data_IF_905470660045
#
_entry.id   IF_905470660045
#
_cell.length_a   1.000
_cell.length_b   1.000
_cell.length_c   1.000
_cell.angle_alpha   90.00
_cell.angle_beta   90.00
_cell.angle_gamma   90.00
#
_symmetry.space_group_name_H-M   'P 1'
#
loop_
_entity.id
_entity.type
_entity.pdbx_description
1 polymer ?
#
# COMPACT_ATOMS: atom_id res chain seq x y z
N UNK A 1 10.94 -2.52 1.11
CA UNK A 1 11.80 -0.61 0.89
C UNK A 1 10.51 0.28 0.76
N UNK A 2 10.42 1.41 1.61
CA UNK A 2 9.61 1.94 1.53
C UNK A 2 9.53 2.48 0.14
N UNK A 3 8.58 2.80 -0.19
CA UNK A 3 7.92 3.87 -1.45
C UNK A 3 6.99 4.49 -0.99
N UNK A 4 6.94 5.48 -2.03
CA UNK A 4 6.01 7.03 -2.05
C UNK A 4 5.27 6.91 -3.40
N UNK A 5 4.05 7.64 -3.40
CA UNK A 5 3.31 7.82 -4.20
C UNK A 5 3.49 9.52 -4.26
N UNK A 6 3.33 10.61 -5.30
CA UNK A 6 3.72 11.74 -5.10
C UNK A 6 2.17 11.96 -5.17
N UNK A 7 1.22 12.98 -4.51
CA UNK A 7 0.00 13.57 -4.56
C UNK A 7 0.20 14.64 -4.51
N UNK A 8 0.26 15.71 -5.98
CA UNK A 8 0.59 16.99 -5.67
C UNK A 8 1.92 17.29 -5.42
N UNK A 9 1.75 18.54 -4.24
CA UNK A 9 3.46 18.66 -3.28
C UNK A 9 3.41 17.60 -2.05
N UNK A 10 3.02 16.78 -1.92
CA UNK A 10 2.89 15.52 -0.68
C UNK A 10 2.97 14.37 -1.52
N UNK A 11 3.61 13.73 -0.22
CA UNK A 11 3.52 11.94 -0.83
C UNK A 11 2.69 11.27 0.41
N UNK A 12 2.60 10.40 0.07
CA UNK A 12 1.97 9.01 0.88
C UNK A 12 2.88 7.81 0.79
N UNK A 13 3.30 7.13 1.72
CA UNK A 13 4.19 5.92 1.77
C UNK A 13 3.05 4.93 1.11
N UNK A 14 4.11 4.17 0.25
CA UNK A 14 2.90 2.69 -0.31
C UNK A 14 3.85 1.74 -0.19
N UNK A 15 3.27 0.50 -0.27
CA UNK A 15 3.86 -0.75 -0.73
C UNK A 15 3.28 -1.22 -1.97
N UNK A 16 4.20 -1.65 -2.69
CA UNK A 16 3.97 -2.01 -4.27
C UNK A 16 4.12 -3.73 -4.27
N UNK A 17 3.65 -4.48 -4.89
CA UNK A 17 3.67 -6.08 -4.77
C UNK A 17 2.46 -6.26 -6.14
N UNK A 18 3.19 -6.07 -7.40
CA UNK A 18 3.03 -6.25 -8.44
C UNK A 18 3.41 -8.04 -9.03
N UNK A 19 2.25 -8.20 -9.95
CA UNK A 19 2.22 -9.19 -10.82
C UNK A 19 2.49 -9.60 -12.00
N UNK A 20 2.99 -10.44 -12.99
CA UNK A 20 3.08 -10.44 -14.25
C UNK A 20 1.87 -10.67 -14.92
N UNK A 21 0.99 -10.90 -14.22
CA UNK A 21 -1.10 -11.24 -14.78
C UNK A 21 -1.13 -9.98 -15.47
N UNK A 22 -1.61 -9.17 -16.44
CA UNK A 22 -2.43 -7.81 -16.57
C UNK A 22 -4.19 -8.15 -16.26
N UNK A 23 -4.47 -9.15 -16.21
CA UNK A 23 -6.06 -9.19 -16.36
C UNK A 23 -6.77 -9.69 -14.71
N UNK A 24 -5.89 -9.58 -13.52
CA UNK A 24 -6.50 -9.54 -12.48
C UNK A 24 -6.85 -8.47 -11.95
N UNK A 25 -7.49 -7.59 -10.82
CA UNK A 25 -7.80 -6.51 -10.69
C UNK A 25 -6.64 -6.25 -9.52
N UNK A 26 -6.31 -5.27 -9.06
CA UNK A 26 -5.33 -4.85 -7.94
C UNK A 26 -6.20 -4.57 -6.66
N UNK A 27 -5.45 -5.77 -5.56
CA UNK A 27 -6.31 -5.55 -4.03
C UNK A 27 -5.55 -4.00 -3.29
N UNK A 28 -6.54 -3.50 -2.93
CA UNK A 28 -6.09 -2.09 -2.26
C UNK A 28 -6.55 -2.20 -0.94
N UNK A 29 -5.30 -2.12 -0.36
CA UNK A 29 -5.36 -2.47 1.41
C UNK A 29 -5.55 -1.16 1.97
N UNK A 30 -6.88 -1.13 2.96
CA UNK A 30 -7.16 -0.10 3.76
C UNK A 30 -7.36 -0.58 5.05
N UNK A 31 -6.66 0.75 5.81
CA UNK A 31 -6.39 1.02 6.97
C UNK A 31 -7.42 1.28 7.87
N UNK A 32 -7.60 0.54 9.17
CA UNK A 32 -7.75 1.32 10.48
C UNK A 32 -7.61 2.90 10.51
N UNK A 33 -8.19 3.37 12.01
CA UNK A 33 -8.01 4.84 11.70
C UNK A 33 -6.76 4.85 12.55
N UNK A 34 -5.39 4.37 12.80
CA UNK A 34 -4.30 3.99 13.58
C UNK A 34 -3.76 3.31 12.69
N UNK A 35 -3.74 3.20 11.70
CA UNK A 35 -3.30 1.43 10.71
C UNK A 35 -2.15 2.34 9.75
N UNK A 36 -1.05 1.70 9.14
CA UNK A 36 -0.17 1.96 8.64
C UNK A 36 0.54 0.92 8.13
N UNK A 37 1.28 0.89 6.79
CA UNK A 37 1.62 -0.16 5.94
C UNK A 37 2.22 -1.40 6.54
N UNK A 38 3.35 -0.63 7.82
CA UNK A 38 4.32 -1.68 8.08
C UNK A 38 3.08 -2.89 9.35
N UNK A 39 2.05 -2.51 9.32
CA UNK A 39 1.18 -2.78 10.57
C UNK A 39 0.67 -4.94 9.89
N UNK A 40 0.78 -4.30 8.46
CA UNK A 40 0.55 -5.44 7.33
C UNK A 40 1.38 -6.53 7.52
N UNK A 41 2.54 -6.53 7.88
CA UNK A 41 3.64 -7.56 7.74
C UNK A 41 3.76 -8.02 6.53
N UNK A 42 4.02 -9.61 6.12
CA UNK A 42 4.09 -9.88 5.01
C UNK A 42 2.90 -10.61 4.35
N UNK A 43 1.23 -9.78 5.10
CA UNK A 43 0.44 -10.58 4.64
C UNK A 43 -0.19 -9.93 3.12
N UNK A 44 -0.27 -8.95 2.46
CA UNK A 44 -0.27 -8.21 1.73
C UNK A 44 0.57 -9.18 0.09
N UNK A 45 1.73 -9.17 0.71
CA UNK A 45 2.47 -9.67 -0.28
C UNK A 45 1.96 -11.38 -0.48
N UNK A 46 1.64 -12.01 0.52
CA UNK A 46 1.29 -13.46 0.60
C UNK A 46 0.12 -13.64 0.21
N UNK A 47 -1.00 -12.74 0.15
CA UNK A 47 -2.25 -12.44 -0.83
C UNK A 47 -2.26 -12.14 -2.14
N UNK A 48 -1.42 -11.04 -2.40
CA UNK A 48 -1.12 -11.01 -3.55
C UNK A 48 -0.35 -12.54 -4.20
N UNK A 49 0.32 -12.86 -4.04
CA UNK A 49 0.90 -14.27 -4.31
C UNK A 49 -0.27 -15.23 -4.25
N UNK A 50 -0.73 -15.60 -3.55
CA UNK A 50 -1.58 -16.58 -3.32
C UNK A 50 -3.17 -16.54 -4.48
N UNK A 51 -2.84 -15.21 -4.94
CA UNK A 51 -4.39 -14.55 -5.53
C UNK A 51 -3.83 -14.37 -7.33
N UNK A 52 -2.78 -14.45 -7.56
CA UNK A 52 -2.20 -13.76 -8.66
C UNK A 52 -2.92 -12.23 -8.88
N UNK A 53 -3.60 -11.32 -7.67
CA UNK A 53 -3.68 -10.17 -7.82
C UNK A 53 -2.31 -9.33 -7.42
N UNK A 54 -2.49 -7.99 -8.12
CA UNK A 54 -1.17 -6.93 -7.44
C UNK A 54 -1.78 -6.09 -6.53
N UNK A 55 -0.97 -6.15 -5.48
CA UNK A 55 -1.71 -5.36 -4.21
C UNK A 55 -0.89 -3.85 -3.85
N UNK A 56 -1.89 -3.29 -3.42
CA UNK A 56 -1.49 -1.67 -3.11
C UNK A 56 -1.61 -1.63 -1.76
N UNK A 57 -0.54 -1.63 -1.00
CA UNK A 57 -0.79 -0.90 0.23
C UNK A 57 -0.43 0.65 0.54
N UNK A 58 -1.19 1.43 1.07
CA UNK A 58 -0.74 3.04 1.51
C UNK A 58 -1.35 3.14 2.82
N UNK A 59 -0.25 4.12 3.52
CA UNK A 59 -0.72 4.90 4.46
C UNK A 59 -1.30 6.40 4.41
N UNK A 60 -2.56 6.46 5.28
CA UNK A 60 -3.24 7.89 4.31
C UNK A 60 -2.15 8.88 5.11
N UNK A 61 -2.75 10.42 4.66
CA UNK A 61 -2.08 11.23 5.94
C UNK A 61 -2.00 11.20 6.93
N UNK A 62 -0.86 11.67 7.50
CA UNK A 62 -0.50 11.27 8.83
C UNK A 62 -0.22 10.14 9.51
N UNK A 63 -0.26 9.42 8.75
CA UNK A 63 0.37 8.21 9.26
C UNK A 63 1.21 7.49 8.68
N UNK A 64 2.12 6.49 8.82
CA UNK A 64 3.11 5.44 8.74
C UNK A 64 4.49 7.03 8.50
N UNK A 65 5.01 6.56 7.20
CA UNK A 65 5.90 7.95 6.84
C UNK A 65 5.32 9.03 5.78
N UNK A 66 3.81 8.62 5.76
CA UNK A 66 3.40 9.86 4.69
C UNK A 66 3.33 11.18 5.61
N UNK A 67 3.43 12.32 4.24
CA UNK A 67 3.22 13.25 4.69
C UNK A 67 1.91 13.63 5.74
N UNK A 68 2.39 14.54 6.77
CA UNK A 68 1.47 15.34 7.80
C UNK A 68 -0.39 15.51 7.10
N UNK A 69 -1.10 15.39 7.36
CA UNK A 69 -2.74 15.21 7.47
C UNK A 69 -2.91 17.29 7.76
N UNK A 70 -3.36 17.98 7.19
CA UNK A 70 -3.80 19.05 7.71
C UNK A 70 -4.88 18.67 8.81
#
# INVERSE_FOLDING_TARGET
MTDFLKLGNKKIEVQWYPVEQKDHPTLIFLHEGLGCTRMWKNFPQMLSQNTGCPALVFSPFGYGNSNPSP
#
